data_IF_758396201140
#
_entry.id   IF_758396201140
#
_cell.length_a   1.000
_cell.length_b   1.000
_cell.length_c   1.000
_cell.angle_alpha   90.00
_cell.angle_beta   90.00
_cell.angle_gamma   90.00
#
_symmetry.space_group_name_H-M   'P 1'
#
loop_
_entity.id
_entity.type
_entity.pdbx_description
1 polymer ?
#
# COMPACT_ATOMS: atom_id res chain seq x y z
N UNK A 1 -0.25 41.18 -21.38
CA UNK A 1 -0.98 39.82 -21.48
C UNK A 1 -1.26 39.06 -19.90
N UNK A 2 -3.25 39.11 -19.75
CA UNK A 2 -3.41 39.31 -18.60
C UNK A 2 -3.96 37.97 -18.59
N UNK A 3 -3.69 36.90 -17.69
CA UNK A 3 -3.38 35.34 -17.15
C UNK A 3 -5.15 35.45 -17.28
N UNK A 4 -5.30 34.76 -17.86
CA UNK A 4 -7.09 34.51 -17.70
C UNK A 4 -7.50 33.94 -16.24
N UNK A 5 -8.71 34.29 -15.60
CA UNK A 5 -9.24 33.85 -14.49
C UNK A 5 -9.04 32.20 -13.82
N UNK A 6 -9.17 31.36 -15.15
CA UNK A 6 -9.07 29.89 -15.04
C UNK A 6 -7.59 29.43 -14.27
N UNK A 7 -6.84 30.15 -14.94
CA UNK A 7 -5.45 29.33 -14.50
C UNK A 7 -4.95 30.60 -12.99
N UNK A 8 -5.24 31.54 -12.54
CA UNK A 8 -5.79 31.71 -11.41
C UNK A 8 -6.26 30.98 -10.15
N UNK A 9 -7.49 30.21 -10.59
CA UNK A 9 -8.40 29.27 -10.01
C UNK A 9 -7.04 28.18 -9.69
N UNK A 10 -6.69 27.29 -11.08
CA UNK A 10 -5.73 26.27 -10.77
C UNK A 10 -4.54 27.01 -9.44
N UNK A 11 -3.94 27.80 -9.62
CA UNK A 11 -2.87 27.75 -8.88
C UNK A 11 -2.94 28.13 -7.52
N UNK A 12 -4.43 28.53 -7.24
CA UNK A 12 -4.85 28.89 -5.92
C UNK A 12 -5.12 27.50 -4.96
N UNK A 13 -5.99 26.84 -6.09
CA UNK A 13 -6.63 25.12 -5.78
C UNK A 13 -5.09 24.44 -5.01
N UNK A 14 -4.26 24.76 -6.02
CA UNK A 14 -2.91 23.44 -6.09
C UNK A 14 -2.25 24.25 -4.47
N UNK A 15 -2.10 25.45 -4.26
CA UNK A 15 -1.57 26.21 -3.48
C UNK A 15 -2.23 25.96 -2.18
N UNK A 16 -3.81 25.48 -2.18
CA UNK A 16 -4.50 25.84 -0.61
C UNK A 16 -4.56 24.26 -0.42
N UNK A 17 -4.32 22.95 -1.61
CA UNK A 17 -3.78 21.63 -0.82
C UNK A 17 -2.72 21.51 -0.62
N UNK A 18 -1.49 22.27 -1.08
CA UNK A 18 -0.14 22.03 -0.19
C UNK A 18 0.01 22.97 1.16
N UNK A 19 -0.86 24.15 1.65
CA UNK A 19 -1.33 24.68 2.63
C UNK A 19 -2.42 24.06 3.38
N UNK A 20 -3.03 22.59 3.32
CA UNK A 20 -3.81 22.10 4.09
C UNK A 20 -2.93 21.54 5.41
N UNK A 21 -3.37 22.01 6.54
CA UNK A 21 -2.83 21.88 8.21
C UNK A 21 -2.93 20.42 8.36
N UNK A 22 -1.76 19.76 8.68
CA UNK A 22 -1.87 18.74 9.20
C UNK A 22 -3.03 18.38 9.92
N UNK A 23 -3.73 17.50 9.29
CA UNK A 23 -5.11 16.54 9.70
C UNK A 23 -4.66 16.22 10.99
N UNK A 24 -5.06 17.17 12.16
CA UNK A 24 -5.07 16.42 13.77
C UNK A 24 -6.03 15.58 13.89
N UNK A 25 -5.34 14.37 13.61
CA UNK A 25 -6.25 12.73 13.80
C UNK A 25 -6.82 13.22 15.40
N UNK A 26 -7.31 13.64 15.93
CA UNK A 26 -7.68 13.72 16.89
C UNK A 26 -8.88 12.42 17.11
N UNK A 27 -8.36 11.24 18.07
CA UNK A 27 -9.57 10.26 17.46
C UNK A 27 -10.66 10.62 18.25
N UNK A 28 -11.98 10.50 17.01
CA UNK A 28 -13.55 10.56 17.71
C UNK A 28 -13.49 10.01 18.75
N UNK A 29 -12.97 8.87 19.61
CA UNK A 29 -13.52 7.84 20.05
C UNK A 29 -12.31 7.87 21.05
N UNK A 30 -12.58 8.49 22.65
CA UNK A 30 -11.58 8.29 23.68
C UNK A 30 -11.67 6.58 24.27
N UNK A 31 -10.12 6.23 24.09
CA UNK A 31 -10.36 4.93 24.50
C UNK A 31 -10.22 3.83 23.53
N UNK A 32 -10.43 4.42 22.08
CA UNK A 32 -10.32 3.64 20.95
C UNK A 32 -8.94 4.10 20.04
N UNK A 33 -8.24 4.91 20.66
CA UNK A 33 -7.44 5.87 19.55
C UNK A 33 -6.49 5.14 18.91
N UNK A 34 -6.05 4.35 20.19
CA UNK A 34 -4.92 3.12 19.44
C UNK A 34 -4.94 2.14 18.18
N UNK A 35 -6.48 1.56 18.56
CA UNK A 35 -7.28 1.14 17.40
C UNK A 35 -7.49 1.82 16.43
N UNK A 36 -7.69 2.82 16.29
CA UNK A 36 -8.51 3.43 15.11
C UNK A 36 -7.42 3.68 13.86
N UNK A 37 -6.19 4.42 15.09
CA UNK A 37 -4.49 4.84 14.36
C UNK A 37 -4.01 3.78 13.60
N UNK A 38 -4.09 2.18 14.30
CA UNK A 38 -3.84 1.19 13.83
C UNK A 38 -4.39 0.45 12.76
N UNK A 39 -5.96 1.15 12.84
CA UNK A 39 -6.38 0.52 11.74
C UNK A 39 -6.27 1.68 10.26
N UNK A 40 -6.13 2.53 10.43
CA UNK A 40 -5.35 3.81 9.15
C UNK A 40 -3.75 3.83 9.10
N UNK A 41 -2.93 2.94 9.86
CA UNK A 41 -1.66 2.99 9.24
C UNK A 41 -1.21 2.29 8.04
N UNK A 42 -1.97 1.40 7.78
CA UNK A 42 -1.42 1.39 6.23
C UNK A 42 -1.46 2.12 4.89
N UNK A 43 -2.53 3.33 5.63
CA UNK A 43 -2.77 4.34 4.20
C UNK A 43 -1.88 5.59 4.60
N UNK A 44 -1.32 5.33 5.83
CA UNK A 44 -0.80 6.55 5.88
C UNK A 44 0.82 6.81 5.05
N UNK A 45 1.00 5.73 4.85
CA UNK A 45 2.15 5.76 3.76
C UNK A 45 2.38 5.66 2.79
N UNK A 46 2.44 6.36 1.49
CA UNK A 46 2.32 6.49 -0.05
C UNK A 46 2.79 5.01 -0.61
N UNK A 47 3.60 4.20 -0.30
CA UNK A 47 4.37 3.12 -0.12
C UNK A 47 3.60 1.80 -0.11
N UNK A 48 2.61 2.07 0.93
CA UNK A 48 1.51 0.67 2.10
C UNK A 48 0.83 1.26 0.95
N UNK A 49 0.07 1.89 0.40
CA UNK A 49 -0.73 2.21 -0.65
C UNK A 49 -0.63 1.66 -2.01
N UNK A 50 0.52 2.32 -2.13
CA UNK A 50 1.30 1.39 -4.00
C UNK A 50 1.25 0.22 -3.80
N UNK A 51 1.62 -0.40 -2.82
CA UNK A 51 1.66 -1.91 -2.42
C UNK A 51 0.83 -2.29 -2.20
N UNK A 52 -0.91 -1.84 -1.63
CA UNK A 52 -2.19 -2.82 -1.83
C UNK A 52 -2.24 -2.68 -3.30
N UNK A 53 -2.06 -1.50 -4.12
CA UNK A 53 -2.77 -0.78 -5.73
C UNK A 53 -1.92 -2.33 -6.09
N UNK A 54 -1.21 -2.66 -6.28
CA UNK A 54 0.11 -3.74 -6.69
C UNK A 54 -0.67 -4.68 -6.73
N UNK A 55 -1.10 -5.54 -4.85
CA UNK A 55 -1.49 -6.73 -4.84
C UNK A 55 -3.10 -6.63 -5.39
N UNK A 56 -3.91 -5.48 -5.33
CA UNK A 56 -5.10 -5.64 -6.03
C UNK A 56 -5.14 -6.37 -7.50
N UNK A 57 -4.21 -5.22 -8.26
CA UNK A 57 -3.64 -5.29 -10.17
C UNK A 57 -2.89 -6.79 -10.12
N UNK A 58 -1.93 -7.63 -9.41
CA UNK A 58 -1.61 -8.67 -9.82
C UNK A 58 -2.30 -9.72 -9.46
N UNK A 59 -3.42 -9.69 -8.39
CA UNK A 59 -3.51 -10.78 -7.90
C UNK A 59 -5.60 -10.98 -7.81
N UNK A 60 -5.87 -9.58 -7.86
CA UNK A 60 -7.74 -9.74 -7.97
C UNK A 60 -8.23 -10.17 -9.64
N UNK A 61 -7.43 -10.00 -10.98
CA UNK A 61 -7.52 -10.42 -11.75
C UNK A 61 -6.84 -11.62 -12.17
N UNK A 62 -6.72 -12.98 -11.06
CA UNK A 62 -6.59 -14.03 -11.27
C UNK A 62 -7.84 -15.19 -11.13
N UNK A 63 -7.15 -16.49 -11.53
CA UNK A 63 -7.87 -17.19 -11.35
C UNK A 63 -8.62 -17.50 -10.07
N UNK A 64 -9.95 -17.90 -9.35
CA UNK A 64 -10.34 -17.87 -7.79
C UNK A 64 -9.44 -18.76 -7.03
N UNK A 65 -8.72 -20.19 -7.82
CA UNK A 65 -7.92 -20.71 -6.73
C UNK A 65 -6.47 -20.36 -6.44
N UNK A 66 -5.75 -19.81 -7.53
CA UNK A 66 -4.64 -18.57 -7.61
C UNK A 66 -5.26 -17.39 -6.32
N UNK A 67 -6.45 -16.79 -7.02
CA UNK A 67 -6.07 -15.54 -5.80
C UNK A 67 -6.70 -15.85 -4.56
N UNK A 68 -7.02 -17.16 -4.00
CA UNK A 68 -7.28 -17.34 -3.39
C UNK A 68 -6.01 -17.88 -1.88
N UNK A 69 -5.28 -18.21 -2.89
CA UNK A 69 -4.01 -18.88 -2.10
C UNK A 69 -3.14 -17.47 -2.18
N UNK A 70 -2.65 -16.32 -3.16
CA UNK A 70 -2.69 -15.32 -2.64
C UNK A 70 -2.50 -14.17 -1.77
N UNK A 71 -4.22 -14.44 -1.70
CA UNK A 71 -4.71 -13.66 -0.74
C UNK A 71 -4.34 -14.12 0.95
N UNK A 72 -4.54 -15.51 0.92
CA UNK A 72 -4.18 -16.41 2.44
C UNK A 72 -2.52 -16.02 2.62
N UNK A 73 -1.86 -16.49 1.16
CA UNK A 73 -0.23 -15.60 1.40
C UNK A 73 -0.16 -14.25 2.31
N UNK A 74 -0.64 -13.47 1.91
CA UNK A 74 -0.53 -11.89 1.45
C UNK A 74 -0.89 -11.72 3.03
N UNK A 75 -2.27 -12.36 3.91
CA UNK A 75 -2.60 -12.37 5.17
C UNK A 75 -2.18 -13.13 6.21
N UNK A 76 -1.81 -14.20 5.64
CA UNK A 76 -0.73 -15.12 6.65
C UNK A 76 0.79 -14.05 6.89
N UNK A 77 1.57 -13.31 5.98
CA UNK A 77 2.55 -12.80 5.58
C UNK A 77 2.09 -11.46 6.61
N UNK A 78 1.30 -10.65 6.24
CA UNK A 78 0.92 -9.79 6.68
C UNK A 78 1.06 -10.30 8.83
N UNK A 79 0.76 -11.03 8.95
CA UNK A 79 0.40 -11.76 10.76
C UNK A 79 2.11 -11.50 10.75
N UNK A 80 2.63 -12.48 10.12
CA UNK A 80 3.66 -12.87 10.31
C UNK A 80 4.97 -11.73 10.47
N UNK A 81 4.99 -10.83 10.10
CA UNK A 81 5.84 -9.35 9.54
C UNK A 81 5.42 -9.08 10.48
N UNK A 82 3.80 -8.65 11.47
CA UNK A 82 3.24 -8.06 12.14
C UNK A 82 4.41 -8.46 13.78
N UNK A 83 4.11 -9.52 13.83
CA UNK A 83 4.62 -10.45 15.44
C UNK A 83 6.36 -10.36 14.94
N UNK A 84 6.81 -10.61 13.67
CA UNK A 84 8.18 -10.22 14.16
C UNK A 84 8.87 -9.33 14.37
N UNK A 85 8.34 -8.37 13.31
CA UNK A 85 8.55 -7.01 13.55
C UNK A 85 8.31 -6.36 15.03
N UNK A 86 7.47 -6.34 15.45
CA UNK A 86 6.93 -6.62 16.94
C UNK A 86 8.52 -7.33 18.07
N UNK A 87 8.68 -8.15 17.96
CA UNK A 87 9.04 -9.59 17.87
C UNK A 87 11.31 -9.23 18.44
N UNK A 88 11.35 -8.46 16.86
CA UNK A 88 12.84 -7.94 16.67
C UNK A 88 13.05 -6.63 16.05
N UNK A 89 12.15 -6.07 16.95
CA UNK A 89 12.22 -4.42 17.26
C UNK A 89 12.82 -3.94 15.40
N UNK A 90 11.76 -4.28 14.54
CA UNK A 90 12.13 -3.85 13.10
C UNK A 90 10.98 -2.44 12.99
N UNK A 91 10.72 -2.00 13.66
CA UNK A 91 10.10 -0.32 13.71
C UNK A 91 10.75 0.19 12.92
N UNK A 92 10.32 1.33 11.98
CA UNK A 92 10.96 2.03 11.25
C UNK A 92 10.73 2.18 9.86
N UNK A 93 11.02 3.54 9.15
CA UNK A 93 10.93 3.62 7.66
C UNK A 93 11.20 2.18 6.73
N UNK A 94 10.48 1.88 6.40
CA UNK A 94 10.58 0.69 4.78
C UNK A 94 10.29 1.28 3.89
N UNK A 95 10.09 2.73 3.54
CA UNK A 95 9.96 2.87 1.69
C UNK A 95 10.46 2.57 1.20
N UNK A 96 11.87 2.21 1.45
CA UNK A 96 12.78 1.77 0.18
C UNK A 96 12.70 0.51 -0.25
N UNK A 97 11.99 -0.37 0.84
CA UNK A 97 11.84 -1.61 0.71
C UNK A 97 10.26 -2.25 0.07
N UNK A 98 9.36 -1.55 0.72
CA UNK A 98 8.24 -1.21 -0.11
C UNK A 98 8.08 -0.79 -1.89
N UNK A 99 9.44 0.18 -2.09
CA UNK A 99 8.96 0.68 -3.51
C UNK A 99 9.37 0.04 -4.14
N UNK A 100 10.45 -1.11 -3.98
CA UNK A 100 11.51 -2.47 -4.84
C UNK A 100 9.98 -3.14 -5.22
N UNK A 101 8.83 -3.49 -3.71
CA UNK A 101 8.09 -4.40 -3.77
C UNK A 101 7.09 -4.01 -4.90
N UNK A 102 6.96 -2.66 -4.87
CA UNK A 102 5.91 -1.82 -6.14
C UNK A 102 6.55 -1.84 -7.35
N UNK A 103 7.82 -1.84 -7.84
CA UNK A 103 8.47 -2.30 -8.61
C UNK A 103 7.80 -3.58 -9.08
N UNK A 104 8.20 -3.99 -8.22
CA UNK A 104 8.64 -5.91 -8.80
C UNK A 104 6.91 -6.26 -9.15
N UNK A 105 6.25 -6.18 -8.18
CA UNK A 105 4.53 -6.19 -8.59
C UNK A 105 4.16 -5.51 -9.79
N UNK A 106 4.65 -4.64 -9.97
CA UNK A 106 3.96 -3.72 -11.50
C UNK A 106 4.94 -4.80 -12.40
N UNK A 107 6.10 -4.41 -12.45
CA UNK A 107 6.52 -5.55 -13.54
C UNK A 107 6.49 -7.09 -13.68
N UNK A 108 5.50 -7.66 -12.94
CA UNK A 108 4.96 -8.24 -12.95
C UNK A 108 3.55 -8.84 -13.61
N UNK A 109 2.77 -7.59 -13.27
CA UNK A 109 1.58 -7.41 -13.27
C UNK A 109 1.28 -6.88 -15.61
N UNK A 110 2.86 -6.09 -15.91
CA UNK A 110 3.26 -5.97 -16.95
C UNK A 110 3.91 -7.07 -17.83
N UNK A 111 4.64 -8.25 -17.20
CA UNK A 111 5.10 -9.20 -17.66
C UNK A 111 4.03 -10.33 -17.78
N UNK A 112 3.57 -10.68 -19.34
CA UNK A 112 2.33 -11.52 -19.78
C UNK A 112 2.96 -12.97 -20.35
N UNK A 113 2.76 -14.65 -20.26
CA UNK A 113 1.74 -14.61 -19.12
C UNK A 113 2.81 -14.44 -17.38
N UNK A 114 2.58 -14.08 -16.56
CA UNK A 114 3.45 -14.34 -15.11
C UNK A 114 2.75 -15.69 -14.71
N UNK A 115 4.04 -16.06 -14.23
CA UNK A 115 3.63 -17.49 -13.58
C UNK A 115 2.35 -17.30 -12.67
N UNK A 116 1.94 -18.57 -11.48
CA UNK A 116 0.73 -18.51 -10.73
C UNK A 116 1.73 -18.13 -9.80
N UNK A 117 2.78 -18.64 -9.35
CA UNK A 117 3.56 -18.98 -8.14
C UNK A 117 3.91 -17.53 -7.53
N UNK A 118 4.03 -16.68 -8.74
CA UNK A 118 4.65 -15.21 -8.51
C UNK A 118 3.47 -14.53 -7.48
N UNK A 119 2.17 -14.45 -8.16
CA UNK A 119 1.37 -14.19 -7.38
C UNK A 119 1.34 -14.20 -6.05
N UNK A 120 1.42 -15.52 -5.50
CA UNK A 120 1.53 -16.28 -4.01
C UNK A 120 2.75 -15.60 -3.69
N UNK A 121 4.14 -15.72 -3.92
CA UNK A 121 5.34 -15.17 -3.04
C UNK A 121 5.02 -13.51 -3.30
N UNK A 122 4.37 -12.87 -4.33
CA UNK A 122 4.46 -11.53 -4.61
C UNK A 122 3.53 -11.34 -3.22
N UNK A 123 2.15 -11.81 -3.51
CA UNK A 123 1.08 -11.81 -2.29
C UNK A 123 1.94 -12.30 -0.75
N UNK A 124 2.44 -13.53 -0.05
CA UNK A 124 3.66 -13.23 1.14
C UNK A 124 4.22 -11.94 1.31
N UNK A 125 5.10 -12.04 0.77
CA UNK A 125 6.57 -10.67 0.90
C UNK A 125 6.03 -9.29 0.87
N UNK A 126 4.43 -8.60 0.36
CA UNK A 126 3.90 -7.47 0.17
C UNK A 126 3.00 -7.53 2.11
N UNK A 127 2.60 -9.43 1.90
CA UNK A 127 1.92 -9.13 3.44
C UNK A 127 3.27 -8.89 4.57
N UNK A 128 4.41 -9.46 4.51
CA UNK A 128 5.57 -9.70 5.61
C UNK A 128 5.73 -8.05 5.63
N UNK A 129 6.30 -7.46 4.44
CA UNK A 129 6.76 -5.78 4.64
C UNK A 129 5.44 -5.19 4.85
N UNK A 130 4.38 -5.26 4.52
CA UNK A 130 2.79 -4.48 5.14
C UNK A 130 2.71 -4.78 6.53
N UNK A 131 2.99 -5.87 7.10
CA UNK A 131 2.77 -6.18 8.23
C UNK A 131 4.20 -5.71 9.49
N UNK A 132 5.34 -5.60 8.95
CA UNK A 132 6.48 -5.08 9.80
C UNK A 132 6.24 -3.56 9.49
N UNK A 133 6.07 -3.17 8.08
CA UNK A 133 5.75 -1.19 8.48
C UNK A 133 4.20 -1.31 9.28
N UNK A 134 3.77 -2.10 9.67
CA UNK A 134 2.41 -2.01 10.64
C UNK A 134 2.99 -2.11 12.30
N UNK A 135 4.00 -2.28 12.22
CA UNK A 135 4.47 -2.32 13.75
C UNK A 135 4.49 -0.93 14.55
N UNK A 136 3.33 -0.58 15.34
CA UNK A 136 3.09 -0.02 16.55
C UNK A 136 4.60 0.97 17.26
N UNK A 137 4.95 2.13 17.51
CA UNK A 137 5.76 2.89 18.06
C UNK A 137 6.26 2.09 19.36
N UNK A 138 7.31 2.28 19.80
CA UNK A 138 7.61 2.11 21.28
C UNK A 138 6.33 2.45 22.12
N UNK A 139 5.55 2.02 23.06
CA UNK A 139 5.10 2.72 24.41
C UNK A 139 4.11 1.70 25.31
N UNK A 140 3.84 2.12 26.08
CA UNK A 140 3.17 1.21 27.41
C UNK A 140 2.27 0.10 26.17
N UNK A 141 2.70 -1.42 27.08
CA UNK A 141 2.32 -2.38 26.43
C UNK A 141 0.84 -2.80 25.82
N UNK A 142 -0.43 -2.06 27.03
CA UNK A 142 -1.12 -1.92 26.53
C UNK A 142 -1.47 -1.08 25.03
N UNK A 143 -0.75 0.20 25.19
CA UNK A 143 -0.88 1.15 23.76
C UNK A 143 -0.72 0.30 22.39
N UNK A 144 0.66 -0.45 22.96
CA UNK A 144 1.06 -1.26 21.88
C UNK A 144 0.06 -2.54 21.38
N UNK A 145 -0.44 -2.91 22.50
CA UNK A 145 -1.43 -4.13 21.79
C UNK A 145 -2.52 -3.65 21.38
N UNK A 146 -2.75 -2.55 21.44
CA UNK A 146 -4.41 -2.24 21.15
C UNK A 146 -4.17 -1.63 19.40
N UNK A 147 -2.94 -0.82 19.73
CA UNK A 147 -2.77 -0.19 18.37
C UNK A 147 -1.96 -1.78 17.21
N UNK A 148 -1.30 -2.76 17.32
CA UNK A 148 -1.03 -3.78 16.84
C UNK A 148 -2.30 -4.36 16.34
N UNK A 149 -3.67 -4.35 17.44
CA UNK A 149 -4.34 -5.05 16.93
C UNK A 149 -5.49 -4.17 15.57
N UNK A 150 -5.18 -2.98 15.96
CA UNK A 150 -5.96 -2.26 14.78
C UNK A 150 -5.20 -2.15 13.89
N UNK A 151 -3.52 -2.69 13.64
CA UNK A 151 -2.91 -2.14 12.41
C UNK A 151 -3.30 -3.98 11.74
N UNK A 152 -3.69 -4.76 12.51
CA UNK A 152 -3.72 -6.49 12.46
C UNK A 152 -4.60 -5.92 11.19
N UNK A 153 -6.16 -5.50 11.86
CA UNK A 153 -7.16 -5.53 11.40
C UNK A 153 -7.12 -4.49 10.05
N UNK A 154 -6.33 -3.12 9.96
CA UNK A 154 -6.21 -2.36 9.08
C UNK A 154 -5.77 -3.22 7.65
N UNK A 155 -4.66 -3.65 7.83
CA UNK A 155 -3.58 -4.49 6.82
C UNK A 155 -4.58 -5.38 6.27
N UNK A 156 -4.95 -5.89 7.18
CA UNK A 156 -6.10 -6.74 6.63
C UNK A 156 -7.17 -6.63 5.79
N UNK A 157 -8.12 -5.66 6.31
CA UNK A 157 -9.12 -5.17 5.77
C UNK A 157 -9.10 -4.42 4.52
N UNK A 158 -7.66 -3.99 4.35
CA UNK A 158 -7.18 -3.17 3.19
C UNK A 158 -6.95 -3.99 2.31
N UNK A 159 -5.58 -4.83 2.37
CA UNK A 159 -5.50 -6.48 1.46
C UNK A 159 -6.62 -6.84 0.94
N UNK A 160 -7.81 -7.13 1.61
CA UNK A 160 -8.77 -8.30 1.27
C UNK A 160 -9.66 -6.79 0.23
N UNK A 161 -9.79 -5.84 0.47
CA UNK A 161 -10.36 -4.62 -0.21
C UNK A 161 -9.55 -4.36 -1.43
N UNK A 162 -8.14 -4.41 -1.51
CA UNK A 162 -7.67 -4.13 -3.03
C UNK A 162 -7.77 -5.43 -3.45
N UNK A 163 -7.38 -6.52 -3.12
CA UNK A 163 -8.08 -7.71 -4.38
C UNK A 163 -9.54 -7.62 -4.59
N UNK A 164 -10.38 -7.63 -3.76
CA UNK A 164 -11.92 -7.68 -4.02
C UNK A 164 -12.51 -6.80 -4.78
N UNK A 165 -11.83 -5.60 -4.60
CA UNK A 165 -12.24 -4.88 -5.64
C UNK A 165 -11.71 -4.41 -7.16
N UNK A 166 -10.57 -5.15 -7.14
CA UNK A 166 -10.02 -5.30 -8.40
C UNK A 166 -10.50 -6.97 -8.98
N UNK A 167 -10.97 -7.54 -8.43
CA UNK A 167 -11.23 -9.03 -8.60
C UNK A 167 -12.95 -8.21 -9.49
N UNK A 168 -13.36 -7.49 -8.60
CA UNK A 168 -15.02 -7.32 -8.83
C UNK A 168 -15.05 -6.20 -10.19
N UNK A 169 -13.61 -6.06 -9.86
CA UNK A 169 -13.55 -4.99 -11.58
C UNK A 169 -13.15 -5.56 -13.02
N UNK A 170 -12.52 -6.75 -12.52
CA UNK A 170 -12.06 -7.75 -13.31
C UNK A 170 -13.47 -8.27 -14.23
N UNK A 171 -14.41 -8.90 -13.15
CA UNK A 171 -15.63 -9.26 -13.26
C UNK A 171 -16.88 -8.64 -14.24
N UNK A 172 -16.42 -7.36 -13.90
CA UNK A 172 -17.82 -6.49 -14.71
C UNK A 172 -16.87 -5.55 -15.38
N UNK A 173 -16.05 -5.57 -16.23
CA UNK A 173 -15.86 -4.80 -17.09
C UNK A 173 -14.39 -5.68 -18.00
N UNK A 174 -14.77 -7.08 -17.92
CA UNK A 174 -13.64 -8.07 -18.91
C UNK A 174 -13.26 -7.96 -20.03
N UNK A 175 -12.48 -8.08 -20.79
CA UNK A 175 -11.92 -7.92 -22.09
C UNK A 175 -10.76 -6.98 -21.62
N UNK A 176 -10.59 -6.05 -23.12
CA UNK A 176 -9.67 -5.48 -23.54
C UNK A 176 -9.41 -4.08 -22.47
N UNK A 177 -10.83 -3.62 -22.22
CA UNK A 177 -10.56 -2.55 -21.64
C UNK A 177 -9.99 -2.68 -20.15
N UNK A 178 -10.30 -3.56 -19.90
CA UNK A 178 -10.28 -4.02 -17.96
C UNK A 178 -8.28 -3.90 -17.90
N UNK A 179 -8.12 -4.81 -19.19
CA UNK A 179 -7.10 -5.02 -19.36
C UNK A 179 -5.85 -3.88 -19.73
N UNK A 180 -6.16 -2.86 -20.27
CA UNK A 180 -5.46 -1.69 -20.65
C UNK A 180 -5.61 -1.06 -19.54
N UNK A 181 -6.20 -0.78 -19.00
CA UNK A 181 -6.36 0.04 -17.51
C UNK A 181 -5.69 -0.57 -16.55
N UNK A 182 -5.54 -1.35 -16.66
CA UNK A 182 -4.53 -2.21 -15.28
C UNK A 182 -3.45 -2.54 -16.02
N UNK A 183 -2.59 -2.41 -17.36
CA UNK A 183 -1.76 -2.32 -17.59
C UNK A 183 -1.02 -0.71 -17.62
N UNK A 184 -1.89 0.11 -17.74
CA UNK A 184 -1.66 1.74 -17.29
C UNK A 184 -1.76 1.95 -16.16
N UNK A 185 -2.34 1.40 -15.19
CA UNK A 185 -1.95 1.31 -13.85
C UNK A 185 -0.83 1.11 -13.21
N UNK A 186 -0.54 -0.27 -13.59
CA UNK A 186 0.93 -1.34 -13.42
C UNK A 186 1.91 -0.21 -13.96
N UNK A 187 2.16 0.79 -15.28
CA UNK A 187 3.17 0.95 -15.55
C UNK A 187 3.25 2.79 -15.25
N UNK A 188 2.43 2.99 -14.48
CA UNK A 188 2.29 4.40 -13.50
C UNK A 188 2.95 4.21 -12.05
N UNK A 189 1.98 3.03 -11.72
CA UNK A 189 3.07 2.66 -10.53
C UNK A 189 4.62 2.26 -10.24
N UNK A 190 4.98 1.46 -11.54
CA UNK A 190 6.38 1.15 -11.72
C UNK A 190 7.20 2.95 -11.80
N UNK A 191 6.88 3.89 -12.68
CA UNK A 191 6.95 5.06 -12.80
C UNK A 191 7.18 5.48 -11.00
N UNK A 192 6.23 5.66 -10.71
CA UNK A 192 6.22 6.47 -9.66
C UNK A 192 6.98 5.74 -8.57
N UNK A 193 7.06 4.41 -8.26
CA UNK A 193 7.96 3.68 -7.73
C UNK A 193 9.44 3.66 -7.72
N UNK A 194 9.54 3.62 -9.48
CA UNK A 194 11.27 4.01 -10.21
C UNK A 194 11.88 5.33 -9.44
N UNK A 195 11.13 6.55 -9.35
CA UNK A 195 11.19 8.06 -9.15
C UNK A 195 11.46 7.63 -7.59
N UNK A 196 10.65 7.09 -7.01
CA UNK A 196 10.73 7.41 -5.65
C UNK A 196 11.97 6.66 -5.04
N UNK A 197 12.48 5.74 -5.42
CA UNK A 197 13.55 4.74 -5.21
C UNK A 197 14.76 5.41 -5.28
N UNK A 198 14.88 6.00 -7.00
CA UNK A 198 15.90 7.09 -7.03
C UNK A 198 16.03 8.18 -6.49
N UNK A 199 14.85 9.03 -6.04
CA UNK A 199 14.86 10.29 -4.83
C UNK A 199 15.63 9.68 -3.00
N UNK A 200 15.59 8.33 -2.99
CA UNK A 200 15.68 7.51 -1.76
C UNK A 200 17.08 7.37 -1.84
N UNK A 201 18.04 6.90 -3.16
CA UNK A 201 18.93 6.90 -3.31
C UNK A 201 19.81 8.19 -3.73
N UNK A 202 19.16 9.12 -3.64
CA UNK A 202 19.98 10.93 -4.02
C UNK A 202 20.30 11.25 -2.68
N UNK A 203 18.81 10.77 -1.31
CA UNK A 203 19.07 11.33 -0.28
C UNK A 203 20.15 10.26 0.47
N UNK A 204 20.63 9.04 -0.26
CA UNK A 204 21.47 8.20 0.87
C UNK A 204 23.05 8.57 0.37
N UNK A 205 23.07 9.05 -0.86
CA UNK A 205 24.29 9.42 -1.01
C UNK A 205 25.44 10.17 -1.00
N UNK A 206 26.39 9.86 -0.23
CA UNK A 206 27.55 11.07 0.18
C UNK A 206 27.93 12.12 -0.57
N UNK A 207 27.63 13.20 -0.21
CA UNK A 207 28.50 14.18 -0.83
C UNK A 207 30.20 14.40 -1.57
#
# INVERSE_FOLDING_TARGET
MIAGPRRAAAGIGFAAALAAPQAAAHSPFPGLQGLYTGLLHPLTQPAQIMVLLTLGLLIGARPEAVRQAATVAALGGALAGLIAGAAFGLAGDHGGALAVLVLAGAAAVLYRPAPDALAVTYGALAGILLGVASVPDPGGWRDVAITSLGSGLGVSFFVLLAIGAMAAAAERWAGTVFDTARLVAAAWLLAISGLYAALLWRASAPL
#
